data_IF_205955257050
#
_entry.id   IF_205955257050
#
_cell.length_a   1.000
_cell.length_b   1.000
_cell.length_c   1.000
_cell.angle_alpha   90.00
_cell.angle_beta   90.00
_cell.angle_gamma   90.00
#
_symmetry.space_group_name_H-M   'P 1'
#
loop_
_entity.id
_entity.type
_entity.pdbx_description
1 polymer ?
#
# COMPACT_ATOMS: atom_id res chain seq x y z
N UNK A 1 1.62 -39.26 5.02
CA UNK A 1 2.65 -37.67 4.84
C UNK A 1 0.86 -36.35 5.08
N UNK A 2 1.17 -35.72 6.42
CA UNK A 2 -0.08 -34.88 5.90
C UNK A 2 0.46 -33.46 5.32
N UNK A 3 -0.52 -32.26 5.02
CA UNK A 3 0.04 -31.51 4.34
C UNK A 3 0.90 -30.35 4.85
N UNK A 4 1.23 -30.40 6.08
CA UNK A 4 2.13 -29.49 6.76
C UNK A 4 4.03 -30.37 6.32
N UNK A 5 3.61 -31.33 6.18
CA UNK A 5 5.28 -32.38 6.46
C UNK A 5 5.39 -32.29 4.38
N UNK A 6 4.20 -32.78 3.61
CA UNK A 6 5.10 -32.06 2.28
C UNK A 6 5.13 -30.93 2.05
N UNK A 7 4.89 -30.00 2.57
CA UNK A 7 5.22 -28.46 2.49
C UNK A 7 6.04 -28.47 2.92
N UNK A 8 6.85 -28.74 4.26
CA UNK A 8 8.13 -29.08 4.79
C UNK A 8 9.04 -29.30 4.53
N UNK A 9 8.83 -30.12 3.67
CA UNK A 9 9.84 -31.27 2.74
C UNK A 9 10.00 -30.71 0.99
N UNK A 10 8.91 -29.66 0.82
CA UNK A 10 9.19 -29.49 -0.39
C UNK A 10 9.59 -28.08 -1.05
N UNK A 11 9.18 -26.93 -0.29
CA UNK A 11 9.75 -25.58 -0.11
C UNK A 11 10.46 -25.14 1.17
N UNK A 12 11.51 -24.58 1.04
CA UNK A 12 12.23 -23.96 1.99
C UNK A 12 11.82 -22.58 1.97
N UNK A 13 11.76 -22.25 3.22
CA UNK A 13 11.48 -20.53 3.98
C UNK A 13 12.33 -19.78 2.60
N UNK A 14 13.44 -19.67 2.35
CA UNK A 14 14.24 -19.07 1.86
C UNK A 14 13.58 -19.15 -0.44
N UNK A 15 12.89 -19.96 -0.71
CA UNK A 15 12.04 -19.88 -1.64
C UNK A 15 10.32 -19.61 -1.72
N UNK A 16 9.90 -19.70 -0.80
CA UNK A 16 8.37 -19.16 -0.07
C UNK A 16 8.88 -17.41 -0.09
N UNK A 17 9.62 -17.38 0.69
CA UNK A 17 10.07 -15.56 0.91
C UNK A 17 10.75 -14.55 -0.15
N UNK A 18 11.18 -15.43 -1.48
CA UNK A 18 11.51 -14.90 -3.33
C UNK A 18 10.19 -15.00 -3.96
N UNK A 19 9.57 -15.98 -3.68
CA UNK A 19 8.29 -16.22 -4.17
C UNK A 19 7.23 -15.36 -3.82
N UNK A 20 7.35 -14.99 -2.80
CA UNK A 20 6.27 -13.65 -2.07
C UNK A 20 7.20 -12.54 -2.52
N UNK A 21 8.23 -12.23 -2.71
CA UNK A 21 8.64 -10.69 -3.01
C UNK A 21 9.60 -10.28 -2.30
N UNK A 22 10.27 -11.30 -1.46
CA UNK A 22 10.99 -10.48 -0.12
C UNK A 22 12.92 -10.69 -1.40
N UNK A 23 13.30 -9.40 -1.31
CA UNK A 23 14.43 -9.44 -1.64
C UNK A 23 15.46 -9.72 -0.45
N UNK A 24 15.96 -11.35 -1.01
CA UNK A 24 17.06 -11.91 -0.24
C UNK A 24 18.70 -11.63 -0.81
N UNK A 25 19.29 -11.16 -0.14
CA UNK A 25 20.25 -10.87 -0.28
C UNK A 25 21.41 -12.61 -0.45
N UNK A 26 22.86 -12.57 -0.66
CA UNK A 26 23.69 -13.32 -0.93
C UNK A 26 23.98 -14.45 0.21
N UNK A 27 23.59 -13.28 1.47
CA UNK A 27 23.62 -13.98 2.77
C UNK A 27 22.40 -14.61 3.36
N UNK A 28 21.39 -14.95 2.52
CA UNK A 28 20.01 -15.24 3.12
C UNK A 28 19.35 -14.12 3.98
N UNK A 29 19.48 -12.74 3.70
CA UNK A 29 18.84 -11.69 4.88
C UNK A 29 18.49 -11.19 4.06
N UNK A 30 17.09 -10.51 4.75
CA UNK A 30 16.03 -10.01 4.29
C UNK A 30 15.41 -8.59 4.85
N UNK A 31 14.72 -7.61 4.52
CA UNK A 31 14.34 -6.37 5.89
C UNK A 31 12.83 -7.34 5.89
N UNK A 32 12.60 -7.09 7.11
CA UNK A 32 11.38 -8.30 7.85
C UNK A 32 10.21 -7.18 7.33
N UNK A 33 9.55 -8.02 6.90
CA UNK A 33 7.87 -7.75 6.63
C UNK A 33 6.73 -7.23 7.74
N UNK A 34 7.42 -7.82 8.45
CA UNK A 34 6.13 -8.14 9.86
C UNK A 34 6.77 -6.60 11.04
N UNK A 35 8.03 -6.31 10.65
CA UNK A 35 7.95 -4.35 11.14
C UNK A 35 8.90 -3.11 10.34
N UNK A 36 9.03 -2.23 10.58
CA UNK A 36 9.15 -0.95 9.95
C UNK A 36 10.47 -1.09 9.95
N UNK A 37 11.18 -2.62 8.80
CA UNK A 37 12.78 -2.32 8.98
C UNK A 37 13.28 -2.21 7.54
N UNK A 38 14.08 -1.00 8.39
CA UNK A 38 15.59 -0.41 7.23
C UNK A 38 16.70 -0.97 7.12
N UNK A 39 16.99 -2.24 7.30
CA UNK A 39 17.91 -2.87 7.35
C UNK A 39 17.79 -4.16 7.11
N UNK A 40 18.13 -5.10 6.31
CA UNK A 40 18.08 -6.55 6.48
C UNK A 40 18.09 -7.21 7.76
N UNK A 41 17.16 -7.61 8.64
CA UNK A 41 17.34 -7.98 9.80
C UNK A 41 16.43 -9.45 9.90
N UNK A 42 16.00 -10.12 8.83
CA UNK A 42 15.36 -10.88 8.91
C UNK A 42 15.87 -12.31 8.39
N UNK A 43 16.58 -13.01 9.08
CA UNK A 43 17.44 -14.25 8.30
C UNK A 43 16.58 -15.89 7.94
N UNK A 44 16.85 -15.72 6.86
CA UNK A 44 16.12 -16.82 6.05
C UNK A 44 17.14 -18.35 6.01
N UNK A 45 16.81 -18.64 6.89
CA UNK A 45 17.93 -20.23 6.62
C UNK A 45 17.07 -21.55 5.95
N UNK A 46 17.47 -22.57 5.92
CA UNK A 46 16.69 -23.55 5.01
C UNK A 46 15.01 -23.99 5.66
N UNK A 47 15.16 -24.20 7.05
CA UNK A 47 13.89 -24.52 7.55
C UNK A 47 13.24 -23.73 8.45
N UNK A 48 13.94 -22.88 8.49
CA UNK A 48 13.08 -21.61 9.92
C UNK A 48 13.80 -20.11 9.32
N UNK A 49 13.06 -18.97 9.95
CA UNK A 49 13.23 -17.88 9.84
C UNK A 49 13.01 -16.97 10.82
N UNK A 50 14.37 -16.23 11.18
CA UNK A 50 14.30 -15.16 12.34
C UNK A 50 15.10 -13.91 12.01
N UNK A 51 13.58 -12.77 12.80
CA UNK A 51 13.90 -11.59 12.74
C UNK A 51 14.95 -10.86 14.04
N UNK A 52 16.20 -10.52 13.76
CA UNK A 52 16.48 -9.97 15.03
C UNK A 52 15.83 -8.68 15.43
N UNK A 53 15.41 -7.70 14.97
CA UNK A 53 14.88 -6.76 14.78
C UNK A 53 13.11 -7.09 16.03
N UNK A 54 12.32 -7.61 15.50
CA UNK A 54 10.97 -7.94 16.10
C UNK A 54 10.89 -8.94 16.61
N UNK A 55 12.11 -10.15 17.16
CA UNK A 55 11.90 -11.54 17.62
C UNK A 55 10.74 -12.61 16.76
N UNK A 56 10.41 -11.96 15.75
CA UNK A 56 9.34 -12.90 14.58
C UNK A 56 9.82 -14.31 14.15
N UNK A 57 9.61 -15.63 13.73
CA UNK A 57 10.32 -16.86 14.04
C UNK A 57 9.28 -18.06 13.72
N UNK A 58 9.81 -19.00 13.12
CA UNK A 58 9.11 -19.93 12.18
C UNK A 58 9.21 -20.61 11.33
N UNK A 59 8.50 -21.21 10.49
CA UNK A 59 9.14 -22.47 9.88
C UNK A 59 8.27 -21.49 8.50
N UNK A 60 8.21 -22.28 7.25
CA UNK A 60 8.14 -21.87 5.82
C UNK A 60 6.54 -21.62 5.58
N UNK A 61 5.62 -22.21 7.25
CA UNK A 61 3.82 -22.08 7.19
C UNK A 61 3.73 -20.59 8.08
N UNK A 62 4.80 -20.41 9.18
CA UNK A 62 4.49 -19.48 10.27
C UNK A 62 4.63 -18.49 9.52
N UNK A 63 5.57 -18.16 8.62
CA UNK A 63 6.28 -17.49 7.51
C UNK A 63 4.57 -17.01 6.44
N UNK A 64 4.34 -17.70 6.13
CA UNK A 64 3.45 -17.37 4.95
C UNK A 64 1.89 -17.18 5.71
N UNK A 65 1.51 -17.96 6.79
CA UNK A 65 0.53 -17.51 7.79
C UNK A 65 0.53 -15.64 8.29
N UNK A 66 1.86 -15.58 8.55
CA UNK A 66 2.08 -14.05 9.30
C UNK A 66 1.92 -12.92 8.15
N UNK A 67 2.57 -13.37 6.48
CA UNK A 67 2.56 -12.25 5.22
C UNK A 67 1.06 -11.94 5.31
N UNK A 68 0.40 -12.98 5.60
CA UNK A 68 -1.27 -13.03 4.86
C UNK A 68 -2.11 -12.81 5.64
N UNK A 69 -1.80 -13.08 7.04
CA UNK A 69 -2.69 -12.82 8.33
C UNK A 69 -3.36 -14.25 8.03
N UNK A 70 -3.04 -15.59 7.50
CA UNK A 70 -3.74 -16.69 7.65
C UNK A 70 -3.90 -17.94 8.70
N UNK A 71 -4.47 -18.80 9.00
CA UNK A 71 -4.08 -19.62 10.06
C UNK A 71 -3.41 -20.26 9.32
N UNK A 72 -2.81 -21.43 10.20
CA UNK A 72 -1.28 -22.64 9.79
C UNK A 72 -2.25 -23.12 8.20
N UNK A 73 -3.33 -23.99 8.57
CA UNK A 73 -3.82 -24.84 7.67
C UNK A 73 -4.18 -23.82 6.33
N UNK A 74 -4.52 -22.80 6.05
CA UNK A 74 -4.87 -21.78 5.29
C UNK A 74 -3.22 -21.29 4.60
N UNK A 75 -2.38 -20.89 4.92
CA UNK A 75 -1.05 -20.42 4.93
C UNK A 75 -0.05 -22.22 4.21
N UNK A 76 -0.65 -23.76 4.50
CA UNK A 76 -0.15 -24.45 4.27
C UNK A 76 -0.71 -24.89 2.73
N UNK A 77 -2.98 -24.48 2.90
CA UNK A 77 -3.21 -24.91 1.18
C UNK A 77 -2.82 -23.74 0.17
N UNK A 78 -2.61 -22.97 1.16
CA UNK A 78 -1.87 -21.33 0.01
C UNK A 78 0.07 -22.22 -0.64
N UNK A 79 0.46 -22.47 0.10
CA UNK A 79 1.20 -22.64 -0.28
C UNK A 79 1.69 -23.69 -1.12
N UNK A 80 0.63 -24.40 -0.90
CA UNK A 80 0.29 -25.92 -2.00
C UNK A 80 -0.12 -25.45 -3.23
N UNK A 81 -1.34 -24.57 -3.62
CA UNK A 81 -1.43 -23.92 -4.47
C UNK A 81 -0.32 -23.47 -5.02
N UNK A 82 0.09 -22.08 -4.55
CA UNK A 82 1.37 -21.18 -5.35
C UNK A 82 2.66 -22.34 -5.28
N UNK A 83 2.75 -23.06 -5.27
CA UNK A 83 3.86 -24.41 -5.98
C UNK A 83 3.81 -25.17 -6.30
N UNK A 84 2.13 -25.51 -6.72
CA UNK A 84 1.39 -26.73 -7.58
C UNK A 84 1.89 -27.93 -6.74
N UNK A 85 1.53 -27.96 -5.31
CA UNK A 85 2.05 -29.51 -4.88
C UNK A 85 0.10 -29.65 -4.05
N UNK A 86 -0.74 -29.01 -4.54
CA UNK A 86 -2.26 -29.60 -4.39
C UNK A 86 -2.93 -30.73 -5.23
N UNK A 87 -2.66 -31.94 -4.54
CA UNK A 87 -3.64 -33.01 -4.99
C UNK A 87 -5.28 -32.95 -5.37
N UNK A 88 -5.66 -31.95 -4.90
CA UNK A 88 -6.89 -31.38 -5.50
C UNK A 88 -6.95 -29.96 -5.85
N UNK A 89 -7.94 -30.45 -7.70
CA UNK A 89 -7.74 -28.40 -7.96
C UNK A 89 -8.75 -27.90 -6.75
N UNK A 90 -7.94 -26.57 -6.70
CA UNK A 90 -8.23 -25.75 -6.12
C UNK A 90 -10.31 -25.52 -6.27
N UNK A 91 -10.41 -25.54 -4.58
CA UNK A 91 -12.12 -25.01 -4.91
C UNK A 91 -12.47 -23.39 -5.44
N UNK A 92 -13.30 -22.66 -6.28
CA UNK A 92 -13.48 -21.61 -6.41
C UNK A 92 -13.48 -20.75 -5.35
N UNK A 93 -13.65 -20.83 -3.98
CA UNK A 93 -13.19 -20.50 -2.38
C UNK A 93 -11.34 -19.77 -2.33
N UNK A 94 -11.23 -21.12 -2.49
CA UNK A 94 -9.65 -21.29 -2.41
C UNK A 94 -9.15 -19.96 -3.86
N UNK A 95 -9.48 -20.29 -4.71
CA UNK A 95 -9.08 -19.09 -5.72
C UNK A 95 -9.94 -17.48 -5.55
N UNK A 96 -10.01 -17.07 -4.52
CA UNK A 96 -10.20 -15.50 -3.93
C UNK A 96 -8.49 -15.22 -3.80
N UNK A 97 -7.89 -14.65 -4.31
CA UNK A 97 -6.63 -14.34 -4.13
C UNK A 97 -6.58 -13.44 -3.40
N UNK A 98 -5.97 -13.97 -1.82
CA UNK A 98 -5.43 -13.05 -0.97
C UNK A 98 -4.95 -12.19 -1.82
N UNK A 99 -5.19 -11.23 -1.87
CA UNK A 99 -3.82 -9.90 -2.89
C UNK A 99 -2.66 -9.19 -1.11
N UNK A 100 -1.57 -9.58 -1.91
CA UNK A 100 -0.69 -9.63 -1.43
C UNK A 100 0.08 -9.59 0.31
N UNK A 101 1.09 -10.08 0.37
CA UNK A 101 2.38 -9.68 1.62
C UNK A 101 2.98 -8.32 0.64
N UNK A 102 3.12 -7.03 0.71
CA UNK A 102 4.14 -6.43 0.31
C UNK A 102 3.76 -5.24 1.83
N UNK A 103 4.31 -5.91 2.77
CA UNK A 103 4.01 -5.10 3.75
C UNK A 103 4.76 -3.86 3.72
N UNK A 104 5.67 -3.65 3.36
CA UNK A 104 6.45 -2.53 3.30
C UNK A 104 6.23 -1.31 1.98
N UNK A 105 6.18 -1.95 0.60
CA UNK A 105 5.53 -1.11 -0.52
C UNK A 105 4.45 -0.69 -0.22
N UNK A 106 3.55 -1.45 0.04
CA UNK A 106 1.90 -0.79 0.69
C UNK A 106 1.72 0.09 1.49
N UNK A 107 3.27 0.15 2.80
CA UNK A 107 2.95 1.68 3.72
C UNK A 107 3.47 2.23 2.96
N UNK A 108 4.49 2.24 2.10
CA UNK A 108 5.51 3.20 1.23
C UNK A 108 4.17 3.73 0.24
N UNK A 109 3.29 3.07 -0.32
CA UNK A 109 2.51 3.37 -1.45
C UNK A 109 0.99 4.38 -0.77
N UNK A 110 0.97 3.41 0.55
CA UNK A 110 -0.22 4.08 1.56
C UNK A 110 0.25 5.47 1.52
N UNK A 111 1.60 5.51 2.68
CA UNK A 111 1.90 6.85 3.20
C UNK A 111 1.76 7.43 1.75
N UNK A 112 2.78 7.44 0.61
CA UNK A 112 2.48 8.46 -0.08
C UNK A 112 0.87 8.76 -0.95
N UNK A 113 0.24 7.82 -1.18
CA UNK A 113 -1.26 8.23 -1.80
C UNK A 113 -1.97 9.42 -0.52
N UNK A 114 -1.79 8.69 1.37
CA UNK A 114 -2.58 9.73 2.06
C UNK A 114 -1.49 11.11 1.54
N UNK A 115 -0.41 11.37 1.71
CA UNK A 115 0.37 12.07 1.88
C UNK A 115 0.13 13.00 0.69
N UNK A 116 -0.13 12.62 -0.54
CA UNK A 116 -0.54 13.80 -2.00
C UNK A 116 -1.81 13.66 -2.08
N UNK A 117 -2.82 12.69 -1.77
CA UNK A 117 -4.22 13.55 -1.17
C UNK A 117 -4.55 14.42 -0.23
N UNK A 118 -3.93 14.65 0.92
CA UNK A 118 -3.85 15.68 1.80
C UNK A 118 -3.44 16.88 1.38
N UNK A 119 -2.36 16.80 0.83
CA UNK A 119 -1.66 18.06 0.01
C UNK A 119 -2.49 18.53 -0.90
N UNK A 120 -3.36 17.81 -1.83
CA UNK A 120 -4.37 18.32 -2.90
C UNK A 120 -5.21 18.46 -1.78
N UNK A 121 -5.88 18.09 -1.04
CA UNK A 121 -7.06 18.72 -0.36
C UNK A 121 -7.16 19.52 0.61
N UNK A 122 -5.97 20.19 1.15
CA UNK A 122 -5.42 21.37 1.52
C UNK A 122 -5.71 22.00 0.96
N UNK A 123 -5.02 22.58 -0.45
CA UNK A 123 -5.08 23.29 -1.49
C UNK A 123 -6.50 23.31 -2.42
N UNK A 124 -7.70 22.61 -2.54
CA UNK A 124 -8.89 22.53 -2.60
C UNK A 124 -9.91 24.03 -1.41
N UNK A 125 -9.74 23.17 0.02
CA UNK A 125 -10.15 23.76 0.98
C UNK A 125 -9.70 25.52 0.93
N UNK A 126 -8.31 25.50 0.58
CA UNK A 126 -7.82 26.66 0.55
C UNK A 126 -8.80 27.67 -0.57
N UNK A 127 -8.65 26.84 -1.86
CA UNK A 127 -9.15 27.18 -2.98
C UNK A 127 -10.62 27.66 -2.74
N UNK A 128 -11.59 27.25 -2.25
CA UNK A 128 -12.77 27.62 -1.44
C UNK A 128 -12.94 28.65 -0.87
N UNK A 129 -12.03 29.10 0.00
CA UNK A 129 -12.34 30.05 0.87
C UNK A 129 -12.22 31.15 0.01
N UNK A 130 -10.73 31.43 -0.86
CA UNK A 130 -10.12 32.29 -1.66
C UNK A 130 -10.44 32.68 -2.52
N UNK A 131 -11.20 31.71 -3.44
CA UNK A 131 -11.67 32.35 -4.51
C UNK A 131 -13.73 31.93 -4.76
N UNK A 132 -13.68 31.77 -3.39
CA UNK A 132 -15.21 31.90 -3.25
C UNK A 132 -15.82 33.28 -4.31
N UNK A 133 -17.05 33.13 -4.63
CA UNK A 133 -17.96 34.11 -5.81
C UNK A 133 -18.40 34.88 -3.83
N UNK A 134 -18.30 36.40 -4.02
CA UNK A 134 -19.24 37.12 -3.00
C UNK A 134 -20.05 37.26 -3.18
N UNK A 135 -20.92 37.13 -4.68
CA UNK A 135 -22.15 37.12 -4.92
C UNK A 135 -22.62 36.16 -5.73
N UNK A 136 -24.11 36.17 -5.86
CA UNK A 136 -24.67 35.07 -6.48
C UNK A 136 -24.24 34.99 -8.24
N UNK A 137 -24.11 36.64 -8.50
CA UNK A 137 -23.92 36.88 -9.66
C UNK A 137 -22.35 37.19 -10.45
N UNK A 138 -21.58 37.27 -9.37
CA UNK A 138 -20.20 36.71 -9.56
C UNK A 138 -19.65 35.59 -10.62
N UNK A 139 -18.60 35.69 -11.85
CA UNK A 139 -18.25 34.59 -12.52
C UNK A 139 -17.42 33.74 -11.38
N UNK A 140 -17.87 31.96 -11.40
CA UNK A 140 -16.87 31.40 -11.10
C UNK A 140 -15.79 31.38 -11.33
N UNK A 141 -14.22 31.72 -10.62
CA UNK A 141 -13.62 31.35 -10.95
C UNK A 141 -13.09 29.87 -10.75
N UNK A 142 -12.27 29.37 -11.95
CA UNK A 142 -12.10 27.42 -12.15
C UNK A 142 -11.30 27.22 -11.02
N UNK A 143 -10.72 27.61 -9.75
CA UNK A 143 -10.24 26.84 -9.34
C UNK A 143 -11.09 26.67 -8.26
N UNK A 144 -12.52 27.40 -7.76
CA UNK A 144 -13.49 27.58 -6.75
C UNK A 144 -14.43 25.96 -7.53
N UNK A 145 -14.28 26.59 -8.34
CA UNK A 145 -15.40 25.20 -9.14
C UNK A 145 -14.47 23.80 -9.43
N UNK A 146 -13.43 23.84 -9.20
CA UNK A 146 -12.90 22.45 -8.95
C UNK A 146 -12.41 21.94 -7.45
N UNK A 147 -12.46 23.02 -6.71
CA UNK A 147 -12.37 22.68 -5.57
C UNK A 147 -13.59 22.35 -5.07
N UNK A 148 -14.74 22.85 -5.33
CA UNK A 148 -16.24 22.36 -5.06
C UNK A 148 -16.25 20.98 -5.62
N UNK A 149 -15.81 20.62 -7.35
CA UNK A 149 -15.89 19.48 -7.59
C UNK A 149 -15.75 18.24 -6.66
N UNK A 150 -13.70 18.63 -6.51
CA UNK A 150 -13.45 17.48 -6.05
C UNK A 150 -13.09 17.32 -4.72
N UNK A 151 -13.50 18.11 -3.93
CA UNK A 151 -13.55 17.85 -2.33
C UNK A 151 -13.84 16.78 -1.58
N UNK A 152 -15.09 16.65 -2.02
CA UNK A 152 -15.75 15.20 -1.23
C UNK A 152 -15.11 14.14 -1.56
N UNK A 153 -14.99 13.99 -3.08
CA UNK A 153 -14.24 13.44 -3.58
C UNK A 153 -13.06 12.35 -2.69
N UNK A 154 -12.01 13.47 -3.13
CA UNK A 154 -10.37 13.32 -2.53
C UNK A 154 -10.39 13.01 -0.72
N UNK A 155 -11.46 13.84 -0.48
CA UNK A 155 -11.72 13.79 1.15
C UNK A 155 -12.04 12.02 1.29
N UNK A 156 -13.19 11.66 0.56
CA UNK A 156 -13.53 10.00 1.17
C UNK A 156 -12.42 9.42 0.72
N UNK A 157 -11.54 9.78 -0.12
CA UNK A 157 -10.21 8.74 -0.46
C UNK A 157 -9.55 8.94 0.13
N UNK A 158 -8.77 9.99 1.53
CA UNK A 158 -8.35 9.88 2.87
C UNK A 158 -9.27 9.46 3.93
N UNK A 159 -10.09 9.81 3.83
CA UNK A 159 -11.00 9.15 5.29
C UNK A 159 -10.71 7.43 4.69
N UNK A 160 -11.02 6.51 3.37
CA UNK A 160 -10.81 5.36 3.71
C UNK A 160 -9.32 4.99 3.64
N UNK A 161 -8.04 5.60 3.36
CA UNK A 161 -6.77 5.38 3.98
C UNK A 161 -6.44 5.49 5.27
N UNK A 162 -7.24 6.22 6.08
CA UNK A 162 -7.35 6.50 7.59
C UNK A 162 -7.76 5.89 8.72
N UNK A 163 -9.65 5.39 8.22
CA UNK A 163 -10.51 4.53 8.66
C UNK A 163 -10.78 3.80 8.24
N UNK A 164 -10.30 2.83 7.21
CA UNK A 164 -11.39 1.72 6.10
C UNK A 164 -10.43 0.68 6.49
N UNK A 165 -10.75 -0.37 6.27
CA UNK A 165 -10.24 -1.52 6.98
C UNK A 165 -9.13 -1.92 5.94
N UNK A 166 -8.73 -2.96 6.20
CA UNK A 166 -7.13 -3.14 5.49
C UNK A 166 -7.77 -3.75 3.85
N UNK A 167 -8.73 -4.63 3.39
CA UNK A 167 -9.04 -4.86 1.85
C UNK A 167 -9.29 -3.30 1.62
N UNK A 168 -10.14 -2.36 1.78
CA UNK A 168 -10.52 -1.05 1.12
C UNK A 168 -9.51 -0.19 1.06
N UNK A 169 -8.60 0.06 2.20
CA UNK A 169 -7.23 0.67 1.93
C UNK A 169 -6.42 0.14 0.94
N UNK A 170 -6.64 -1.67 0.84
CA UNK A 170 -5.75 -2.37 -0.11
C UNK A 170 -6.19 -1.86 -1.22
N UNK A 171 -7.22 -1.78 -1.81
CA UNK A 171 -7.86 -2.28 -3.11
C UNK A 171 -8.09 -0.75 -3.12
N UNK A 172 -7.85 0.74 -2.69
CA UNK A 172 -7.67 1.97 -3.29
C UNK A 172 -6.71 2.44 -3.25
N UNK A 173 -5.20 1.95 -2.64
CA UNK A 173 -4.06 2.01 -2.98
C UNK A 173 -3.82 1.43 -4.26
N UNK A 174 -3.87 0.09 -4.49
CA UNK A 174 -3.86 -0.53 -5.77
C UNK A 174 -4.49 0.32 -7.10
N UNK A 175 -5.59 0.65 -6.99
CA UNK A 175 -6.52 1.77 -7.90
C UNK A 175 -5.69 2.68 -8.46
N UNK A 176 -5.34 3.77 -6.99
CA UNK A 176 -4.38 4.98 -7.03
C UNK A 176 -3.23 4.80 -7.91
N UNK A 177 -2.18 4.05 -7.66
CA UNK A 177 -1.08 3.29 -8.16
C UNK A 177 -1.06 2.68 -9.94
N UNK A 178 -2.16 2.44 -9.90
CA UNK A 178 -2.88 1.36 -11.11
C UNK A 178 -2.91 3.08 -12.37
N UNK A 179 -3.54 4.07 -11.91
CA UNK A 179 -4.38 5.11 -12.33
C UNK A 179 -3.25 6.29 -12.59
N UNK A 180 -1.95 6.39 -12.57
CA UNK A 180 -1.23 7.41 -11.84
C UNK A 180 -1.55 8.60 -11.32
N UNK A 181 -2.70 8.60 -11.26
CA UNK A 181 -3.46 9.46 -10.46
C UNK A 181 -2.65 10.26 -9.16
N UNK A 182 -1.81 9.74 -8.41
CA UNK A 182 -0.81 9.84 -7.42
C UNK A 182 0.05 11.01 -8.05
N UNK A 183 0.81 10.03 -9.47
CA UNK A 183 2.11 10.89 -9.56
C UNK A 183 1.25 12.54 -10.44
N UNK A 184 0.21 12.09 -10.91
CA UNK A 184 -0.72 13.05 -11.66
C UNK A 184 -0.75 14.60 -10.44
N UNK A 185 -1.30 13.88 -9.27
CA UNK A 185 -2.08 14.72 -8.25
C UNK A 185 -0.06 15.74 -7.33
N UNK A 186 0.97 14.67 -7.11
CA UNK A 186 1.83 15.39 -7.07
C UNK A 186 2.75 16.29 -7.28
N UNK A 187 2.75 16.02 -8.85
CA UNK A 187 3.15 17.26 -9.63
C UNK A 187 2.29 18.64 -10.17
N UNK A 188 0.25 18.36 -10.13
CA UNK A 188 -0.04 19.24 -10.44
C UNK A 188 -0.18 20.14 -9.20
N UNK A 189 -0.47 19.28 -7.52
CA UNK A 189 0.06 20.22 -6.43
C UNK A 189 0.91 21.15 -6.15
N UNK A 190 2.07 20.09 -6.30
CA UNK A 190 3.39 21.44 -6.27
C UNK A 190 3.30 22.59 -7.45
N UNK A 191 3.31 22.01 -8.72
CA UNK A 191 3.09 23.33 -9.63
C UNK A 191 2.19 24.49 -9.26
N UNK A 192 0.99 24.04 -9.37
CA UNK A 192 -0.10 24.96 -8.39
C UNK A 192 0.33 25.44 -7.19
N UNK A 193 1.24 25.04 -5.95
CA UNK A 193 1.47 25.76 -5.03
C UNK A 193 2.79 27.19 -5.46
N UNK A 194 3.60 26.57 -6.63
CA UNK A 194 4.26 27.78 -7.26
C UNK A 194 3.82 28.73 -7.77
N UNK A 195 2.59 28.32 -8.80
CA UNK A 195 2.37 29.35 -9.32
C UNK A 195 1.25 30.36 -8.28
N UNK A 196 0.68 30.20 -7.32
CA UNK A 196 0.51 30.79 -6.19
C UNK A 196 0.83 31.42 -5.09
N UNK A 197 2.47 31.27 -4.92
CA UNK A 197 3.62 31.41 -4.61
C UNK A 197 3.60 32.86 -5.12
N UNK A 198 4.47 32.88 -6.32
CA UNK A 198 4.42 33.44 -7.16
C UNK A 198 3.55 34.79 -7.75
N UNK A 199 2.69 34.62 -7.13
CA UNK A 199 1.29 35.74 -7.51
C UNK A 199 1.22 36.24 -6.38
N UNK A 200 1.45 35.60 -4.89
CA UNK A 200 1.67 36.72 -4.03
C UNK A 200 2.58 37.73 -3.58
N UNK A 201 4.10 37.25 -4.27
CA UNK A 201 4.75 38.52 -4.37
C UNK A 201 4.54 39.47 -5.74
N UNK A 202 3.80 39.45 -5.69
CA UNK A 202 3.42 40.34 -7.05
C UNK A 202 3.30 41.79 -5.76
N UNK A 203 3.72 42.35 -5.66
CA UNK A 203 3.19 43.65 -4.52
C UNK A 203 1.51 44.10 -5.25
N UNK A 204 0.68 44.13 -4.82
CA UNK A 204 -0.59 45.34 -4.99
C UNK A 204 0.14 46.81 -5.05
N UNK A 205 0.61 46.84 -6.46
CA UNK A 205 1.34 47.92 -6.93
C UNK A 205 0.22 49.05 -7.83
N UNK A 206 0.14 49.90 -6.98
CA UNK A 206 -1.11 51.37 -7.89
C UNK A 206 -2.17 51.46 -7.44
#
# INVERSE_FOLDING_TARGET
>A
MTIYEIIKAAISVKQAAKHYGLNVNRNGMACCPFHNDRHPSLKLNEDYFFCFGCGAKGDVIDLVARLFDLSSYEAAQKLAADFGLDPKPPTAAAMVKPKRPYIRQFRENEMLCFRVLTDYLHLLEDWKIRYAPKTPEDALDDRFVEACQMHCYIEYMADVLTVGDLEERVALVDKLMQDDKIAFLQEYTARKKKEVAHRGEEPENA
#
